data_IF_159066560390
#
_entry.id   IF_159066560390
#
_cell.length_a   1.000
_cell.length_b   1.000
_cell.length_c   1.000
_cell.angle_alpha   90.00
_cell.angle_beta   90.00
_cell.angle_gamma   90.00
#
_symmetry.space_group_name_H-M   'P 1'
#
loop_
_entity.id
_entity.type
_entity.pdbx_description
1 polymer ?
#
# COMPACT_ATOMS: atom_id res chain seq x y z
N UNK A 1 8.26 -9.27 -20.28
CA UNK A 1 6.80 -9.51 -20.32
C UNK A 1 6.34 -8.15 -19.25
N UNK A 2 6.51 -8.01 -17.82
CA UNK A 2 6.36 -6.78 -17.07
C UNK A 2 7.01 -5.95 -17.04
N UNK A 3 6.74 -4.53 -17.55
CA UNK A 3 7.11 -3.18 -17.75
C UNK A 3 6.87 -2.31 -16.97
N UNK A 4 5.88 -2.32 -15.86
CA UNK A 4 5.58 -1.68 -14.60
C UNK A 4 5.19 -2.25 -13.71
N UNK A 5 5.59 -2.30 -12.41
CA UNK A 5 4.76 -3.39 -11.26
C UNK A 5 4.68 -2.29 -10.33
N UNK A 6 2.92 -2.42 -9.41
CA UNK A 6 2.60 -1.80 -8.64
C UNK A 6 2.71 -2.72 -7.24
N UNK A 7 3.23 -2.39 -6.11
CA UNK A 7 2.71 -3.41 -5.17
C UNK A 7 2.99 -2.42 -4.07
N UNK A 8 1.95 -2.95 -3.29
CA UNK A 8 1.27 -2.41 -2.09
C UNK A 8 2.29 -2.67 -0.56
N UNK A 9 1.89 -1.77 0.27
CA UNK A 9 2.98 -2.14 1.48
C UNK A 9 2.45 -1.52 2.23
N UNK A 10 2.48 -1.87 3.51
CA UNK A 10 2.10 -1.43 5.17
C UNK A 10 2.76 -1.55 5.89
N UNK A 11 4.30 -1.91 5.63
CA UNK A 11 5.38 -2.18 6.68
C UNK A 11 4.95 -3.13 7.55
N UNK A 12 4.51 -4.50 6.94
CA UNK A 12 4.51 -5.67 7.69
C UNK A 12 5.29 -6.33 6.65
N UNK A 13 5.92 -7.75 7.51
CA UNK A 13 6.83 -8.18 7.46
C UNK A 13 6.50 -9.12 5.62
N UNK A 14 5.29 -9.45 5.94
CA UNK A 14 4.80 -10.24 4.19
C UNK A 14 4.92 -8.93 2.63
N UNK A 15 3.81 -7.76 3.39
CA UNK A 15 4.05 -6.74 2.38
C UNK A 15 5.90 -6.17 2.32
N UNK A 16 6.98 -6.70 3.00
CA UNK A 16 8.15 -6.65 2.48
C UNK A 16 8.57 -8.20 1.37
N UNK A 17 7.97 -9.18 2.24
CA UNK A 17 8.13 -10.21 1.11
C UNK A 17 7.65 -10.26 -0.01
N UNK A 18 6.54 -9.29 -0.38
CA UNK A 18 6.18 -9.19 -1.35
C UNK A 18 6.83 -8.13 -2.76
N UNK A 19 7.41 -7.07 -1.44
CA UNK A 19 8.19 -6.31 -2.43
C UNK A 19 9.65 -7.36 -2.56
N UNK A 20 10.25 -7.41 -2.09
CA UNK A 20 11.10 -8.51 -2.29
C UNK A 20 11.02 -9.07 -3.66
N UNK A 21 9.85 -10.06 -3.80
CA UNK A 21 9.33 -10.36 -5.49
C UNK A 21 8.95 -9.65 -6.51
N UNK A 22 8.65 -8.75 -5.92
CA UNK A 22 8.53 -7.38 -7.25
C UNK A 22 9.75 -7.19 -7.82
N UNK A 23 10.84 -6.57 -6.78
CA UNK A 23 12.16 -5.94 -6.92
C UNK A 23 13.11 -7.46 -7.85
N UNK A 24 12.49 -8.41 -7.58
CA UNK A 24 13.38 -9.63 -8.29
C UNK A 24 13.34 -9.59 -9.87
N UNK A 25 11.46 -9.63 -9.83
CA UNK A 25 11.20 -9.65 -10.88
C UNK A 25 10.96 -8.21 -11.73
N UNK A 26 11.43 -7.31 -11.58
CA UNK A 26 11.72 -5.89 -11.99
C UNK A 26 12.90 -6.20 -12.89
N UNK A 27 13.98 -6.26 -11.84
CA UNK A 27 15.65 -6.57 -12.13
C UNK A 27 15.73 -7.66 -13.68
N UNK A 28 14.73 -8.69 -13.35
CA UNK A 28 15.08 -9.79 -14.82
C UNK A 28 14.16 -9.01 -15.75
N UNK A 29 13.18 -7.95 -15.71
CA UNK A 29 12.55 -7.65 -16.86
C UNK A 29 12.70 -6.39 -17.19
N UNK A 30 13.82 -5.81 -16.16
CA UNK A 30 13.83 -4.15 -16.08
C UNK A 30 12.61 -3.26 -15.97
N UNK A 31 11.83 -3.79 -15.44
CA UNK A 31 10.14 -2.75 -14.99
C UNK A 31 10.66 -2.43 -14.06
N UNK A 32 9.54 -1.04 -14.25
CA UNK A 32 9.78 0.10 -12.95
C UNK A 32 8.75 -0.35 -12.26
N UNK A 33 9.19 -0.11 -10.87
CA UNK A 33 8.72 -0.34 -9.98
C UNK A 33 7.64 0.83 -9.02
N UNK A 34 6.56 0.60 -9.03
CA UNK A 34 5.72 1.60 -8.04
C UNK A 34 5.50 1.26 -6.80
N UNK A 35 5.71 1.52 -5.39
CA UNK A 35 5.84 1.55 -4.22
C UNK A 35 4.27 1.89 -3.96
N UNK A 36 3.25 1.70 -3.74
CA UNK A 36 2.07 2.24 -2.98
C UNK A 36 1.61 1.87 -1.19
N UNK A 37 1.63 3.04 -0.60
CA UNK A 37 1.05 2.63 0.69
C UNK A 37 -0.06 3.80 0.61
N UNK A 38 -1.61 3.33 1.37
CA UNK A 38 -2.33 4.08 1.91
C UNK A 38 -2.20 4.20 3.28
N UNK A 39 -3.14 5.29 3.64
CA UNK A 39 -3.48 5.49 5.13
C UNK A 39 -5.30 5.68 4.87
N UNK A 40 -5.54 4.98 6.21
CA UNK A 40 -7.03 5.23 5.86
C UNK A 40 -7.96 6.61 6.31
N UNK A 41 -8.86 7.21 6.09
CA UNK A 41 -9.80 8.45 6.67
C UNK A 41 -9.54 8.20 7.84
N UNK A 42 -9.34 9.28 8.50
CA UNK A 42 -9.72 9.82 9.96
C UNK A 42 -11.07 10.14 10.17
N UNK A 43 -11.60 9.67 11.10
CA UNK A 43 -13.13 9.70 10.97
C UNK A 43 -13.20 9.83 12.79
N UNK A 44 -13.53 10.78 13.51
CA UNK A 44 -13.85 11.30 14.47
C UNK A 44 -15.74 10.62 14.64
N UNK A 45 -16.04 9.36 14.54
CA UNK A 45 -17.42 9.40 15.57
C UNK A 45 -17.42 8.50 16.29
N UNK A 46 -17.88 9.27 17.63
CA UNK A 46 -17.98 8.84 18.72
C UNK A 46 -19.82 9.77 19.26
N UNK A 47 -20.55 9.67 19.82
CA UNK A 47 -21.54 9.92 20.82
C UNK A 47 -20.92 11.44 21.10
N UNK A 48 -21.21 12.02 21.07
CA UNK A 48 -21.26 13.73 21.55
C UNK A 48 -20.23 14.23 20.89
N UNK A 49 -19.21 13.65 19.55
CA UNK A 49 -18.66 14.59 19.20
C UNK A 49 -18.94 16.10 18.53
N UNK A 50 -20.40 16.06 18.38
CA UNK A 50 -20.89 17.27 17.76
C UNK A 50 -20.25 18.45 18.73
N UNK A 51 -20.69 18.21 20.27
CA UNK A 51 -20.42 19.23 21.33
C UNK A 51 -19.03 18.97 21.33
N UNK A 52 -17.64 18.64 21.15
CA UNK A 52 -16.54 18.87 21.14
C UNK A 52 -16.34 19.62 19.61
N UNK A 53 -16.99 20.12 18.83
CA UNK A 53 -16.48 20.60 17.27
C UNK A 53 -15.41 21.50 17.41
N UNK A 54 -15.23 21.99 18.36
CA UNK A 54 -14.08 23.17 18.47
C UNK A 54 -12.83 22.25 18.59
N UNK A 55 -12.52 21.20 18.74
CA UNK A 55 -10.82 20.71 18.76
C UNK A 55 -11.23 19.45 17.71
N UNK A 56 -12.33 19.11 17.19
CA UNK A 56 -12.25 18.10 15.83
C UNK A 56 -11.10 17.78 15.07
N UNK A 57 -11.04 19.38 14.38
CA UNK A 57 -10.29 19.64 13.45
C UNK A 57 -9.01 19.49 13.59
N UNK A 58 -8.60 20.31 14.95
CA UNK A 58 -6.98 20.01 15.19
C UNK A 58 -6.19 18.53 15.57
N UNK A 59 -7.58 17.72 15.98
CA UNK A 59 -7.25 16.09 16.37
C UNK A 59 -7.29 15.04 14.72
N UNK A 60 -8.23 15.72 14.08
CA UNK A 60 -8.22 15.06 13.06
C UNK A 60 -6.96 15.28 11.86
N UNK A 61 -6.25 16.62 12.26
CA UNK A 61 -5.15 17.42 11.56
C UNK A 61 -3.67 16.47 12.09
N UNK A 62 -4.12 16.63 13.13
CA UNK A 62 -2.67 15.65 14.38
C UNK A 62 -2.56 14.17 13.48
N UNK A 63 -3.95 13.16 13.48
CA UNK A 63 -4.17 11.95 13.35
C UNK A 63 -4.03 12.32 11.62
N UNK A 64 -3.42 12.88 10.88
CA UNK A 64 -3.52 12.91 9.49
C UNK A 64 -2.22 12.66 9.22
N UNK A 65 -1.48 14.37 10.34
CA UNK A 65 -0.24 14.15 10.34
C UNK A 65 0.30 12.99 10.59
N UNK A 66 0.19 12.39 11.57
CA UNK A 66 0.97 10.74 12.04
C UNK A 66 0.65 9.86 11.12
N UNK A 67 -0.13 9.93 10.50
CA UNK A 67 -0.73 8.99 9.12
C UNK A 67 0.51 9.39 8.23
N UNK A 68 0.53 10.42 8.18
CA UNK A 68 1.33 10.96 6.74
C UNK A 68 2.91 10.67 6.94
N UNK A 69 3.49 10.67 8.68
CA UNK A 69 4.93 10.11 9.00
C UNK A 69 5.02 8.67 8.92
N UNK A 70 3.78 7.96 9.33
CA UNK A 70 4.00 6.20 9.00
C UNK A 70 4.19 6.15 7.69
N UNK A 71 3.45 6.83 6.86
CA UNK A 71 3.33 7.11 5.55
C UNK A 71 5.04 6.39 4.62
N UNK A 72 5.60 7.63 5.17
CA UNK A 72 6.91 8.15 4.78
C UNK A 72 7.84 7.27 5.29
N UNK A 73 7.75 6.80 6.69
CA UNK A 73 8.62 5.59 7.29
C UNK A 73 8.80 4.24 6.33
N UNK A 74 7.42 3.99 6.08
CA UNK A 74 7.44 2.72 5.25
C UNK A 74 7.69 2.55 4.07
N UNK A 75 7.49 3.67 3.06
CA UNK A 75 8.03 4.07 2.10
C UNK A 75 9.39 4.31 2.34
N UNK A 76 10.35 4.87 3.04
CA UNK A 76 11.69 4.93 2.88
C UNK A 76 12.35 3.41 3.29
N UNK A 77 11.45 2.46 4.50
CA UNK A 77 11.84 1.46 4.38
C UNK A 77 12.06 0.11 3.05
N UNK A 78 10.60 0.39 2.38
CA UNK A 78 11.00 -0.13 0.99
C UNK A 78 11.59 0.33 0.05
N UNK A 79 12.29 1.62 0.08
CA UNK A 79 13.66 2.39 -0.81
C UNK A 79 15.00 1.71 -0.15
N UNK A 80 14.89 1.38 1.22
CA UNK A 80 16.18 0.61 1.28
C UNK A 80 16.71 -0.40 0.72
N UNK A 81 15.21 -1.34 1.02
CA UNK A 81 14.67 -2.75 0.55
C UNK A 81 15.06 -2.43 -1.09
N UNK A 82 14.80 -1.96 -1.49
CA UNK A 82 15.05 -1.20 -3.25
C UNK A 82 16.24 -1.76 -3.35
N UNK A 83 17.32 -0.30 -2.66
CA UNK A 83 18.48 0.05 -3.29
C UNK A 83 19.64 -1.04 -2.72
N UNK A 84 19.14 -2.01 -1.79
CA UNK A 84 19.88 -3.51 -1.67
C UNK A 84 19.53 -4.45 -2.54
N UNK A 85 18.63 -4.08 -3.17
CA UNK A 85 18.47 -4.88 -4.34
C UNK A 85 18.82 -4.80 -5.58
N UNK A 86 19.53 -3.29 -5.95
CA UNK A 86 20.16 -2.30 -6.50
C UNK A 86 18.66 -1.89 -7.92
N UNK A 87 17.76 -1.95 -7.31
CA UNK A 87 16.62 -1.16 -7.86
C UNK A 87 15.93 -0.22 -7.52
N UNK A 88 15.50 1.08 -8.36
CA UNK A 88 15.24 2.28 -8.27
C UNK A 88 13.79 2.05 -7.94
N UNK A 89 12.44 2.56 -7.48
CA UNK A 89 11.31 2.70 -6.73
C UNK A 89 10.98 3.76 -7.04
N UNK A 90 9.47 3.89 -7.23
CA UNK A 90 9.06 5.27 -7.14
C UNK A 90 8.19 4.93 -6.19
N UNK A 91 7.89 6.09 -5.30
CA UNK A 91 7.13 6.37 -3.73
C UNK A 91 5.97 6.69 -3.91
N UNK A 92 4.63 6.33 -3.36
CA UNK A 92 3.64 6.59 -3.62
C UNK A 92 2.62 6.71 -2.15
N UNK A 93 2.64 7.84 -1.62
CA UNK A 93 1.44 7.77 -0.67
C UNK A 93 -0.13 8.44 -1.29
N UNK A 94 -0.73 7.53 -0.85
CA UNK A 94 -2.26 7.79 -1.00
C UNK A 94 -2.94 7.98 0.22
N UNK A 95 -3.39 9.38 0.48
CA UNK A 95 -4.23 9.83 1.89
C UNK A 95 -5.05 8.97 1.84
N UNK A 96 -6.25 9.47 3.11
CA UNK A 96 -7.92 8.90 3.09
C UNK A 96 -8.56 7.57 2.10
N UNK A 97 -7.86 6.67 2.12
CA UNK A 97 -8.02 5.30 1.07
C UNK A 97 -7.95 4.55 1.90
N UNK A 98 -8.39 3.24 1.36
CA UNK A 98 -8.02 1.99 1.49
C UNK A 98 -7.01 1.54 0.45
N UNK A 99 -6.27 0.66 0.95
CA UNK A 99 -5.00 0.05 0.24
C UNK A 99 -5.76 -0.80 -1.07
N UNK A 100 -6.85 -1.07 -1.48
CA UNK A 100 -7.54 -1.85 -2.68
C UNK A 100 -7.87 -0.53 -3.69
N UNK A 101 -8.20 0.50 -3.23
CA UNK A 101 -8.54 1.45 -3.97
C UNK A 101 -7.14 2.36 -4.08
N UNK A 102 -6.47 2.47 -3.22
CA UNK A 102 -5.25 2.85 -3.24
C UNK A 102 -4.20 2.10 -4.66
N UNK A 103 -3.96 0.64 -4.97
CA UNK A 103 -3.33 0.13 -5.10
C UNK A 103 -4.06 0.44 -6.85
N UNK A 104 -5.87 -0.09 -7.10
CA UNK A 104 -5.85 0.16 -8.35
C UNK A 104 -5.91 1.23 -9.05
N UNK A 105 -6.20 2.25 -8.42
CA UNK A 105 -6.18 4.01 -8.97
C UNK A 105 -4.31 3.70 -9.75
N UNK A 106 -3.35 3.62 -8.77
CA UNK A 106 -2.35 4.08 -9.11
C UNK A 106 -1.85 2.50 -10.01
N UNK A 107 -2.37 1.47 -10.40
CA UNK A 107 -1.98 0.30 -11.56
C UNK A 107 -2.55 0.93 -12.25
N UNK A 108 -3.59 1.62 -12.86
CA UNK A 108 -4.55 2.85 -13.56
C UNK A 108 -4.07 4.06 -13.92
N UNK A 109 -3.71 4.56 -13.21
CA UNK A 109 -2.43 6.21 -13.33
C UNK A 109 -1.32 5.65 -14.09
N UNK A 110 -0.31 4.34 -13.78
CA UNK A 110 0.62 4.07 -14.18
C UNK A 110 0.43 2.96 -15.03
N UNK A 111 -0.38 2.92 -15.77
CA UNK A 111 -0.57 1.94 -16.66
C UNK A 111 0.45 0.72 -16.52
N UNK A 112 0.17 0.24 -14.93
CA UNK A 112 0.94 -1.26 -15.12
C UNK A 112 0.30 -2.35 -15.41
N UNK A 113 1.32 -3.19 -15.22
CA UNK A 113 1.23 -4.90 -16.31
C UNK A 113 0.87 -5.46 -15.08
N UNK A 114 1.45 -5.45 -14.01
CA UNK A 114 1.41 -6.47 -12.52
C UNK A 114 1.12 -5.49 -11.41
N UNK A 115 0.46 -6.59 -10.51
CA UNK A 115 -0.21 -6.03 -9.53
C UNK A 115 1.00 -7.31 -8.07
N UNK A 116 1.62 -6.40 -7.27
CA UNK A 116 2.66 -7.18 -6.89
C UNK A 116 1.68 -7.04 -4.95
N UNK A 117 1.36 -7.58 -4.27
CA UNK A 117 1.23 -7.76 -2.76
C UNK A 117 0.90 -8.85 -1.77
N UNK A 118 1.16 -8.65 -0.46
CA UNK A 118 1.44 -10.11 0.18
C UNK A 118 -0.45 -10.19 0.39
N UNK A 119 -0.59 -11.38 0.75
CA UNK A 119 -2.18 -11.99 1.19
C UNK A 119 -2.64 -11.50 1.78
N UNK A 120 -2.72 -10.88 3.12
CA UNK A 120 -3.33 -9.82 4.08
C UNK A 120 -1.99 -8.73 4.33
N UNK A 121 -3.15 -7.45 4.92
CA UNK A 121 -1.71 -6.62 5.60
C UNK A 121 -1.72 -7.09 7.30
N UNK A 122 -1.40 -5.47 7.75
CA UNK A 122 -1.34 -5.74 9.66
C UNK A 122 -2.02 -6.30 10.21
N UNK A 123 -3.24 -6.18 9.48
CA UNK A 123 -4.64 -6.57 10.77
C UNK A 123 -5.25 -8.42 9.90
N UNK A 124 -4.46 -8.59 8.95
CA UNK A 124 -4.45 -9.64 9.05
C UNK A 124 -4.83 -11.35 10.06
N UNK A 125 -5.59 -11.82 10.12
CA UNK A 125 -5.94 -12.98 10.88
C UNK A 125 -6.33 -14.30 10.68
N UNK A 126 -4.93 -14.63 10.01
CA UNK A 126 -5.28 -16.32 9.84
C UNK A 126 -4.61 -16.73 9.10
N UNK A 127 -3.75 -17.90 9.00
CA UNK A 127 -3.37 -18.86 8.06
C UNK A 127 -3.79 -19.36 6.45
N UNK A 128 -5.17 -19.06 7.03
CA UNK A 128 -6.11 -19.47 6.02
C UNK A 128 -6.64 -18.74 4.20
N UNK A 129 -7.22 -17.68 4.95
CA UNK A 129 -7.61 -16.55 3.88
C UNK A 129 -7.09 -15.48 3.60
N UNK A 130 -7.74 -15.75 2.22
CA UNK A 130 -7.08 -14.15 1.55
C UNK A 130 -7.71 -12.77 2.65
N UNK A 131 -6.56 -11.44 2.83
CA UNK A 131 -6.95 -10.82 3.65
C UNK A 131 -8.20 -9.91 2.61
N UNK A 132 -9.04 -8.80 3.18
CA UNK A 132 -10.01 -8.25 2.53
C UNK A 132 -9.62 -7.18 1.36
N UNK A 133 -8.57 -6.76 1.63
CA UNK A 133 -8.07 -6.14 0.73
C UNK A 133 -7.28 -6.30 -0.84
N UNK A 134 -6.46 -7.49 -0.19
CA UNK A 134 -5.92 -8.82 -1.37
C UNK A 134 -7.49 -9.36 -2.44
N UNK A 135 -8.35 -9.54 -1.54
CA UNK A 135 -9.65 -10.24 -1.99
C UNK A 135 -10.50 -8.81 -2.74
N UNK A 136 -10.59 -7.61 -2.78
CA UNK A 136 -11.02 -6.85 -3.55
C UNK A 136 -9.81 -6.43 -4.59
N UNK A 137 -8.74 -6.42 -4.70
CA UNK A 137 -7.97 -6.06 -5.28
C UNK A 137 -7.68 -7.04 -6.36
N UNK A 138 -8.15 -8.57 -6.40
CA UNK A 138 -8.51 -9.66 -7.19
C UNK A 138 -9.34 -9.61 -7.89
N UNK A 139 -11.02 -9.28 -7.49
CA UNK A 139 -11.69 -8.84 -7.53
C UNK A 139 -11.71 -7.63 -8.70
N UNK A 140 -11.06 -6.93 -8.74
CA UNK A 140 -11.08 -5.86 -9.46
C UNK A 140 -10.14 -5.40 -10.34
N UNK A 141 -9.13 -6.01 -10.05
CA UNK A 141 -8.21 -6.20 -10.98
C UNK A 141 -7.93 -6.20 -12.89
N UNK A 142 -7.90 -5.48 -13.45
CA UNK A 142 -7.49 -5.27 -15.16
C UNK A 142 -6.59 -6.02 -15.42
N UNK A 143 -5.24 -6.45 -14.56
CA UNK A 143 -4.45 -7.16 -14.86
C UNK A 143 -3.60 -8.23 -13.59
N UNK A 144 -3.01 -8.71 -14.16
CA UNK A 144 -2.60 -10.17 -13.15
C UNK A 144 -2.06 -9.44 -12.26
N UNK A 145 -2.28 -10.02 -10.44
CA UNK A 145 -2.69 -9.63 -9.22
C UNK A 145 -1.25 -11.08 -8.65
N UNK A 146 0.01 -10.96 -8.18
CA UNK A 146 0.85 -11.99 -7.99
C UNK A 146 0.30 -11.84 -6.50
N UNK A 147 -0.15 -12.98 -5.43
CA UNK A 147 -0.40 -12.44 -4.17
C UNK A 147 0.60 -13.42 -3.45
N UNK A 148 1.61 -12.96 -2.51
CA UNK A 148 2.42 -13.55 -1.95
C UNK A 148 2.05 -13.74 -0.39
N UNK A 149 2.50 -15.01 -0.28
CA UNK A 149 1.90 -15.39 0.90
C UNK A 149 3.42 -15.80 2.15
#
# INVERSE_FOLDING_TARGET
>A
MYSRIVVGVDGSELANKALRHALKLAKESSARVFVVTATEPSLLIAPGAEMMAINTGEIIAELEAAKSQSAATTLAEAEELAKGEGVNIEKIHVPSSLAADAIIATTEAQGASLIVMGSHGRRGLGRLLLGSQASEVLARSKVPVLVVK
#
